data_IF_669384613473
#
_entry.id   IF_669384613473
#
_cell.length_a   1.000
_cell.length_b   1.000
_cell.length_c   1.000
_cell.angle_alpha   90.00
_cell.angle_beta   90.00
_cell.angle_gamma   90.00
#
_symmetry.space_group_name_H-M   'P 1'
#
loop_
_entity.id
_entity.type
_entity.pdbx_description
1 polymer ?
#
# COMPACT_ATOMS: atom_id res chain seq x y z
N UNK A 1 17.05 -55.32 23.48
CA UNK A 1 15.85 -55.35 22.45
C UNK A 1 15.40 -53.58 22.49
N UNK A 2 14.80 -53.76 21.29
CA UNK A 2 14.88 -52.43 20.32
C UNK A 2 13.11 -52.19 20.66
N UNK A 3 12.32 -51.67 21.65
CA UNK A 3 10.49 -51.56 20.71
C UNK A 3 10.25 -49.73 20.69
N UNK A 4 10.00 -49.58 19.98
CA UNK A 4 9.57 -48.51 18.91
C UNK A 4 8.24 -48.05 19.09
N UNK A 5 7.90 -47.16 19.50
CA UNK A 5 6.56 -46.35 19.21
C UNK A 5 5.99 -44.65 19.96
N UNK A 6 6.25 -43.73 19.14
CA UNK A 6 5.55 -43.82 17.49
C UNK A 6 4.21 -42.96 18.28
N UNK A 7 4.31 -41.70 18.23
CA UNK A 7 2.48 -40.62 18.21
C UNK A 7 3.15 -39.35 18.35
N UNK A 8 3.39 -38.46 17.05
CA UNK A 8 2.52 -38.12 16.64
C UNK A 8 1.67 -36.46 17.37
N UNK A 9 2.14 -35.39 16.33
CA UNK A 9 1.19 -34.10 16.18
C UNK A 9 1.26 -32.85 16.93
N UNK A 10 2.27 -31.87 16.67
CA UNK A 10 1.48 -30.23 16.86
C UNK A 10 0.50 -30.30 18.29
N UNK A 11 1.24 -29.05 18.95
CA UNK A 11 0.77 -28.14 19.97
C UNK A 11 1.91 -27.97 20.50
N UNK A 12 1.89 -26.37 20.72
CA UNK A 12 1.75 -25.20 21.26
C UNK A 12 2.49 -24.42 20.87
N UNK A 13 3.09 -23.79 19.71
CA UNK A 13 3.79 -22.46 20.04
C UNK A 13 2.98 -21.25 20.09
N UNK A 14 2.94 -21.41 21.35
CA UNK A 14 2.21 -19.83 21.88
C UNK A 14 3.08 -19.06 22.23
N UNK A 15 4.03 -18.58 22.11
CA UNK A 15 4.74 -17.64 22.46
C UNK A 15 4.94 -16.73 21.49
N UNK A 16 4.46 -15.59 21.08
CA UNK A 16 4.86 -13.97 21.39
C UNK A 16 3.91 -13.48 21.84
N UNK A 17 3.72 -12.74 23.16
CA UNK A 17 2.84 -11.45 23.69
C UNK A 17 3.25 -10.33 22.78
N UNK A 18 2.29 -9.56 22.48
CA UNK A 18 2.26 -8.42 21.87
C UNK A 18 0.48 -7.84 22.03
N UNK A 19 -0.09 -8.18 23.17
CA UNK A 19 -0.80 -6.86 23.67
C UNK A 19 0.00 -5.42 23.93
N UNK A 20 0.17 -4.46 22.67
CA UNK A 20 0.27 -3.49 22.69
C UNK A 20 -0.88 -2.58 22.88
N UNK A 21 -1.13 -2.16 24.05
CA UNK A 21 -2.78 -1.11 23.72
C UNK A 21 -1.08 -0.33 23.96
N UNK A 22 -1.49 1.07 23.08
CA UNK A 22 -0.96 2.45 23.28
C UNK A 22 -1.47 2.85 22.14
N UNK A 23 -1.80 4.23 22.46
CA UNK A 23 -2.13 5.38 21.33
C UNK A 23 -1.52 5.07 19.94
N UNK A 24 -2.49 5.93 19.37
CA UNK A 24 -2.27 6.50 17.80
C UNK A 24 -0.63 7.39 18.30
N UNK A 25 0.03 7.08 16.76
CA UNK A 25 0.47 7.80 15.93
C UNK A 25 0.08 8.11 14.82
N UNK A 26 -0.94 8.73 14.60
CA UNK A 26 -1.71 8.89 13.58
C UNK A 26 -1.07 10.55 13.03
N UNK A 27 0.46 10.90 13.64
CA UNK A 27 0.84 12.32 13.40
C UNK A 27 2.60 12.22 13.24
N UNK A 28 3.18 11.39 11.80
CA UNK A 28 4.39 10.87 12.11
C UNK A 28 4.15 10.63 10.58
N UNK A 29 4.64 11.81 9.81
CA UNK A 29 4.72 12.02 8.15
C UNK A 29 3.25 12.27 7.44
N UNK A 30 2.23 12.27 8.14
CA UNK A 30 1.23 13.59 7.12
C UNK A 30 1.77 14.75 6.59
N UNK A 31 2.41 14.30 5.89
CA UNK A 31 2.41 15.73 4.49
C UNK A 31 1.12 16.31 4.82
N UNK A 32 0.98 17.95 4.93
CA UNK A 32 -0.46 18.12 4.49
C UNK A 32 -0.86 18.13 3.66
N UNK A 33 -0.47 17.18 2.55
CA UNK A 33 -1.03 17.66 1.20
C UNK A 33 -1.31 16.08 0.32
N UNK A 34 -1.78 15.08 1.40
CA UNK A 34 -2.14 13.97 0.60
C UNK A 34 -3.46 13.45 1.06
N UNK A 35 -4.56 14.82 1.15
CA UNK A 35 -5.92 14.86 1.90
C UNK A 35 -7.11 14.79 1.02
N UNK A 36 -5.89 14.78 -0.55
CA UNK A 36 -6.90 13.93 -1.59
C UNK A 36 -6.69 12.65 -1.97
N UNK A 37 -5.77 11.53 -1.28
CA UNK A 37 -5.50 10.90 -1.69
C UNK A 37 -6.36 9.47 -0.73
N UNK A 38 -6.53 10.39 0.53
CA UNK A 38 -7.20 9.77 1.90
C UNK A 38 -8.86 9.47 0.98
N UNK A 39 -9.27 11.33 0.47
CA UNK A 39 -10.42 11.15 -0.03
C UNK A 39 -10.97 9.77 -0.98
N UNK A 40 -9.87 10.10 -2.00
CA UNK A 40 -9.87 8.98 -3.08
C UNK A 40 -10.06 7.53 -2.44
N UNK A 41 -9.40 7.39 -1.62
CA UNK A 41 -8.91 5.81 -0.80
C UNK A 41 -10.42 5.22 -0.49
N UNK A 42 -10.81 6.82 0.24
CA UNK A 42 -12.09 6.49 0.99
C UNK A 42 -13.63 6.36 -0.55
N UNK A 43 -13.20 7.34 -1.41
CA UNK A 43 -14.74 6.72 -2.22
C UNK A 43 -14.45 5.51 -3.12
N UNK A 44 -12.96 4.91 -2.97
CA UNK A 44 -13.00 3.60 -3.70
C UNK A 44 -13.08 2.88 -2.37
N UNK A 45 -13.66 2.69 -1.45
CA UNK A 45 -13.90 1.70 -0.42
C UNK A 45 -12.73 1.25 0.20
N UNK A 46 -11.72 1.95 -0.01
CA UNK A 46 -10.47 1.31 0.54
C UNK A 46 -10.47 2.44 2.32
N UNK A 47 -9.84 1.12 3.18
CA UNK A 47 -8.74 1.90 4.51
C UNK A 47 -7.95 3.05 3.46
N UNK A 48 -7.50 4.09 4.62
CA UNK A 48 -6.66 4.67 4.75
C UNK A 48 -5.32 4.02 5.38
N UNK A 49 -4.28 4.02 4.76
CA UNK A 49 -2.94 3.23 5.44
C UNK A 49 -1.96 3.68 4.61
N UNK A 50 -0.73 4.46 5.61
CA UNK A 50 -0.08 5.58 4.86
C UNK A 50 0.62 4.36 3.84
N UNK A 51 1.02 2.79 3.81
CA UNK A 51 1.47 2.23 2.65
C UNK A 51 1.36 2.51 1.63
N UNK A 52 -0.53 2.62 1.17
CA UNK A 52 -1.48 3.60 0.44
C UNK A 52 -1.11 4.30 -0.04
N UNK A 53 -1.09 5.17 0.60
CA UNK A 53 -0.75 6.57 0.86
C UNK A 53 0.27 7.17 -0.15
N UNK A 54 1.70 6.37 0.72
CA UNK A 54 2.90 6.48 -0.47
C UNK A 54 3.05 5.84 -1.62
N UNK A 55 2.39 4.43 -1.64
CA UNK A 55 2.09 3.74 -3.56
C UNK A 55 1.87 4.84 -3.95
N UNK A 56 0.50 5.45 -3.50
CA UNK A 56 -0.29 6.35 -4.83
C UNK A 56 0.46 8.03 -4.77
N UNK A 57 0.99 8.45 -3.89
CA UNK A 57 2.02 9.31 -3.73
C UNK A 57 2.97 9.55 -5.10
N UNK A 58 3.80 7.95 -5.19
CA UNK A 58 4.81 7.86 -5.44
C UNK A 58 4.27 7.87 -7.08
N UNK A 59 3.29 7.24 -7.36
CA UNK A 59 2.60 6.71 -8.39
C UNK A 59 2.79 8.28 -9.35
N UNK A 60 1.83 9.13 -8.82
CA UNK A 60 1.07 10.09 -8.86
C UNK A 60 2.45 11.14 -8.91
N UNK A 61 3.63 11.41 -8.09
CA UNK A 61 4.73 12.07 -8.46
C UNK A 61 5.73 11.78 -9.51
N UNK A 62 5.47 10.46 -9.98
CA UNK A 62 6.03 9.56 -10.99
C UNK A 62 5.59 9.53 -12.32
N UNK A 63 4.01 10.05 -12.40
CA UNK A 63 3.57 10.23 -13.31
C UNK A 63 3.66 11.40 -14.23
N UNK A 64 3.48 12.74 -13.18
CA UNK A 64 3.68 14.16 -13.37
C UNK A 64 5.11 14.18 -13.94
N UNK A 65 6.39 13.50 -13.15
CA UNK A 65 7.92 13.49 -14.37
C UNK A 65 7.78 13.07 -15.35
N UNK A 66 6.97 11.72 -16.25
CA UNK A 66 6.64 11.30 -17.02
C UNK A 66 7.77 10.31 -17.39
N UNK A 67 7.85 9.42 -15.52
CA UNK A 67 8.77 8.15 -15.21
C UNK A 67 7.87 7.36 -14.99
N UNK A 68 6.93 6.73 -15.39
CA UNK A 68 5.89 5.70 -14.62
C UNK A 68 6.79 4.64 -14.26
N UNK A 69 6.28 3.94 -12.53
CA UNK A 69 6.34 3.42 -12.12
C UNK A 69 6.18 1.47 -12.29
N UNK A 70 7.05 0.55 -12.56
CA UNK A 70 6.96 -0.96 -12.33
C UNK A 70 7.14 -0.90 -10.69
N UNK A 71 6.51 -2.30 -10.18
CA UNK A 71 7.30 -2.84 -9.05
C UNK A 71 8.28 -2.80 -8.51
N UNK A 72 9.68 -2.72 -8.93
CA UNK A 72 10.79 -1.93 -8.33
C UNK A 72 10.78 -0.72 -8.08
N UNK A 73 10.67 -0.22 -9.19
CA UNK A 73 10.16 1.50 -8.88
C UNK A 73 9.57 2.08 -7.64
N UNK A 74 8.21 1.20 -7.78
CA UNK A 74 7.89 1.95 -6.11
C UNK A 74 8.49 1.15 -5.06
N UNK A 75 8.74 -0.20 -5.16
CA UNK A 75 9.83 -0.52 -3.73
C UNK A 75 10.96 0.05 -3.62
N UNK A 76 11.96 0.49 -4.65
CA UNK A 76 12.75 1.40 -4.51
C UNK A 76 12.46 3.04 -3.90
N UNK A 77 10.91 3.58 -4.25
CA UNK A 77 10.45 4.47 -3.52
C UNK A 77 9.99 4.94 -2.05
N UNK A 78 9.25 3.40 -1.93
CA UNK A 78 9.14 2.78 -0.60
C UNK A 78 10.08 2.86 0.26
N UNK A 79 11.41 2.24 0.35
CA UNK A 79 12.73 2.08 0.87
C UNK A 79 13.29 3.46 0.93
N UNK A 80 13.07 4.53 -0.17
CA UNK A 80 13.87 5.89 0.39
C UNK A 80 13.04 6.81 1.03
N UNK A 81 11.79 6.46 1.70
CA UNK A 81 10.95 6.81 2.01
C UNK A 81 10.39 6.58 3.67
N UNK A 82 11.86 5.46 3.86
CA UNK A 82 11.88 4.60 5.09
C UNK A 82 10.34 4.13 5.56
N UNK A 83 9.76 3.23 4.40
CA UNK A 83 8.91 1.91 4.65
C UNK A 83 9.24 1.08 3.86
N UNK A 84 10.02 0.13 4.79
CA UNK A 84 10.55 -0.84 4.78
C UNK A 84 9.52 -2.15 4.58
N UNK A 85 9.08 -2.37 3.04
CA UNK A 85 7.76 -3.63 2.95
C UNK A 85 8.69 -4.72 2.11
N UNK A 86 8.24 -5.75 2.24
CA UNK A 86 9.17 -6.79 1.65
C UNK A 86 8.11 -6.82 0.17
N UNK A 87 9.15 -6.99 -0.95
CA UNK A 87 9.03 -7.24 -2.59
C UNK A 87 7.64 -7.52 -2.65
N UNK A 88 7.24 -8.57 -1.85
CA UNK A 88 6.17 -9.92 -1.85
C UNK A 88 5.04 -9.13 -1.33
N UNK A 89 5.20 -8.19 -0.43
CA UNK A 89 3.83 -7.05 0.28
C UNK A 89 3.42 -6.31 -0.83
N UNK A 90 4.91 -5.48 -0.99
CA UNK A 90 4.56 -4.38 -2.33
C UNK A 90 3.55 -4.91 -3.82
N UNK A 91 4.11 -6.22 -4.14
CA UNK A 91 2.87 -6.77 -5.18
C UNK A 91 1.45 -7.11 -4.84
N UNK A 92 1.33 -7.41 -3.34
CA UNK A 92 -0.23 -7.76 -3.02
C UNK A 92 -0.41 -6.42 -2.96
N UNK A 93 -0.11 -4.92 -2.54
CA UNK A 93 -0.46 -3.93 -2.23
C UNK A 93 -1.27 -3.18 -3.49
N UNK A 94 0.04 -3.52 -4.87
CA UNK A 94 -0.39 -3.17 -5.99
C UNK A 94 -1.41 -3.64 -6.45
N UNK A 95 -1.42 -4.88 -6.56
CA UNK A 95 -2.48 -5.67 -7.07
C UNK A 95 -3.70 -5.48 -6.32
N UNK A 96 -4.18 -5.58 -4.85
CA UNK A 96 -5.18 -5.08 -4.14
C UNK A 96 -5.32 -3.48 -4.59
N UNK A 97 -4.86 -2.89 -5.27
CA UNK A 97 -5.04 -1.49 -5.52
C UNK A 97 -5.81 -1.15 -6.84
N UNK A 98 -5.11 -2.37 -7.97
CA UNK A 98 -5.89 -2.66 -9.27
C UNK A 98 -7.02 -3.25 -8.69
N UNK A 99 -7.57 -4.12 -8.11
CA UNK A 99 -8.51 -4.93 -8.01
C UNK A 99 -9.63 -4.16 -7.52
N UNK A 100 -9.14 -3.31 -6.95
CA UNK A 100 -10.33 -2.20 -6.86
C UNK A 100 -10.69 -0.84 -7.22
N UNK A 101 -9.68 -1.10 -8.66
CA UNK A 101 -10.05 0.06 -9.61
C UNK A 101 -9.50 1.12 -9.27
N UNK A 102 -8.65 1.16 -8.35
CA UNK A 102 -7.53 3.01 -7.90
C UNK A 102 -6.29 2.79 -9.27
N UNK A 103 -5.94 2.00 -9.47
CA UNK A 103 -4.69 1.71 -10.28
C UNK A 103 -4.75 0.82 -11.38
N UNK A 104 -4.12 0.67 -12.60
CA UNK A 104 -4.32 0.10 -13.91
C UNK A 104 -2.25 -0.27 -13.87
N UNK A 105 -2.53 -1.45 -14.34
CA UNK A 105 -1.36 -2.36 -14.94
C UNK A 105 -1.14 -1.85 -16.53
N UNK A 106 0.00 -1.17 -16.90
CA UNK A 106 -0.34 -0.96 -18.24
C UNK A 106 0.57 -1.87 -18.77
N UNK A 107 0.88 -2.12 -20.35
CA UNK A 107 1.45 -3.39 -21.01
C UNK A 107 2.39 -3.24 -20.92
N UNK A 108 3.76 -2.05 -20.41
CA UNK A 108 4.79 -1.95 -20.26
C UNK A 108 5.03 -1.79 -18.98
N UNK A 109 4.36 -2.80 -17.92
CA UNK A 109 4.49 -3.16 -16.81
C UNK A 109 4.61 -2.10 -15.61
N UNK A 110 4.42 -0.95 -16.14
CA UNK A 110 4.30 0.08 -15.11
C UNK A 110 2.76 0.40 -14.77
N UNK A 111 2.67 0.82 -13.29
CA UNK A 111 1.80 1.94 -12.85
C UNK A 111 1.27 2.29 -13.29
N UNK A 112 -0.26 3.29 -13.41
CA UNK A 112 -0.71 4.72 -13.59
C UNK A 112 -2.10 4.41 -12.61
N UNK A 113 -2.44 5.53 -12.70
CA UNK A 113 -3.75 6.14 -11.32
C UNK A 113 -4.87 5.33 -13.05
N UNK A 114 -5.73 4.71 -12.55
CA UNK A 114 -7.01 4.29 -13.25
C UNK A 114 -7.80 5.78 -13.63
N UNK A 115 -8.38 5.70 -14.78
CA UNK A 115 -9.18 7.01 -15.94
C UNK A 115 -10.30 7.47 -14.77
N UNK A 116 -10.77 6.82 -14.25
CA UNK A 116 -12.15 6.79 -12.71
C UNK A 116 -11.57 7.56 -11.91
N UNK A 117 -10.05 7.58 -11.47
CA UNK A 117 -9.41 7.80 -10.55
C UNK A 117 -8.42 9.08 -10.36
N UNK A 118 -8.54 9.20 -11.76
CA UNK A 118 -7.96 10.38 -11.94
C UNK A 118 -8.95 11.69 -12.22
N UNK A 119 -9.54 11.03 -13.23
CA UNK A 119 -11.66 11.75 -12.66
C UNK A 119 -11.39 12.63 -11.31
N UNK A 120 -11.78 11.74 -10.58
CA UNK A 120 -12.31 11.68 -9.17
C UNK A 120 -11.68 13.02 -8.73
N UNK A 121 -10.18 12.82 -8.71
CA UNK A 121 -9.10 13.47 -8.24
C UNK A 121 -8.95 14.87 -8.85
N UNK A 122 -9.27 15.18 -10.30
CA UNK A 122 -10.04 16.27 -10.90
C UNK A 122 -10.70 17.37 -9.91
N UNK A 123 -11.62 16.60 -10.58
CA UNK A 123 -13.01 16.97 -9.55
C UNK A 123 -12.78 17.62 -8.39
N UNK A 124 -11.69 17.01 -7.54
CA UNK A 124 -11.48 17.56 -6.02
C UNK A 124 -10.75 18.42 -6.11
N UNK A 125 -9.89 18.77 -7.09
CA UNK A 125 -9.06 20.04 -7.27
C UNK A 125 -9.83 21.29 -7.59
N UNK A 126 -11.25 20.85 -8.37
CA UNK A 126 -11.56 21.91 -8.75
C UNK A 126 -13.08 22.91 -7.14
N UNK A 127 -13.05 21.58 -6.02
CA UNK A 127 -14.34 22.11 -5.43
C UNK A 127 -13.76 22.94 -4.07
N UNK A 128 -12.17 23.18 -4.14
CA UNK A 128 -11.27 24.15 -3.06
C UNK A 128 -10.83 25.20 -3.55
N UNK A 129 -11.86 25.84 -4.10
CA UNK A 129 -11.21 27.19 -4.39
C UNK A 129 -12.39 28.06 -4.33
#
# INVERSE_FOLDING_TARGET
>A
MFNRQGITTRTLLRQTALAAQAQSPALETERPGNEHIRLLLKSFGLRTSLVRLKVLDALLVSSDEGQPLGVRGVHSQLLRLDVPLSFLSVREVLKRLCDEGVINLNDDKTYSLHPRAREWLGEAKHHAQ
#
